data_IF_701312473977
#
_entry.id   IF_701312473977
#
_cell.length_a   1.000
_cell.length_b   1.000
_cell.length_c   1.000
_cell.angle_alpha   90.00
_cell.angle_beta   90.00
_cell.angle_gamma   90.00
#
_symmetry.space_group_name_H-M   'P 1'
#
loop_
_entity.id
_entity.type
_entity.pdbx_description
1 polymer ?
#
# COMPACT_ATOMS: atom_id res chain seq x y z
N UNK A 1 3.44 37.14 -22.71
CA UNK A 1 4.67 37.25 -23.80
C UNK A 1 5.91 37.35 -22.88
N UNK A 2 6.70 36.36 -22.48
CA UNK A 2 7.96 37.31 -21.57
C UNK A 2 9.37 37.25 -22.59
N UNK A 3 9.80 38.25 -23.24
CA UNK A 3 10.94 38.47 -24.26
C UNK A 3 12.15 38.33 -23.42
N UNK A 4 12.56 37.17 -23.31
CA UNK A 4 13.97 37.29 -22.39
C UNK A 4 15.23 37.54 -23.59
N UNK A 5 15.61 38.85 -24.10
CA UNK A 5 16.60 39.72 -24.36
C UNK A 5 18.15 39.04 -23.65
N UNK A 6 18.21 37.98 -23.87
CA UNK A 6 19.92 37.34 -23.36
C UNK A 6 20.64 38.13 -24.48
N UNK A 7 21.48 40.06 -23.61
CA UNK A 7 22.44 40.14 -24.08
C UNK A 7 24.05 39.66 -23.72
N UNK A 8 24.64 38.88 -24.99
CA UNK A 8 25.52 38.42 -24.67
C UNK A 8 26.60 39.41 -25.76
N UNK A 9 27.20 40.25 -25.12
CA UNK A 9 28.34 41.27 -25.67
C UNK A 9 29.58 40.17 -25.64
N UNK A 10 29.74 39.64 -27.11
CA UNK A 10 31.61 39.18 -27.52
C UNK A 10 31.57 39.22 -28.87
N UNK A 11 32.42 40.01 -29.36
CA UNK A 11 33.89 40.16 -30.72
C UNK A 11 32.51 39.29 -31.83
N UNK A 12 32.09 39.77 -32.80
CA UNK A 12 32.10 39.24 -34.11
C UNK A 12 31.44 38.44 -35.11
N UNK A 13 30.63 37.64 -34.20
CA UNK A 13 29.81 36.40 -34.84
C UNK A 13 28.69 37.10 -35.24
N UNK A 14 28.54 37.31 -36.76
CA UNK A 14 27.58 37.69 -37.55
C UNK A 14 26.11 36.36 -36.92
N UNK A 15 25.17 36.38 -36.08
CA UNK A 15 24.05 35.19 -36.47
C UNK A 15 23.41 35.50 -37.75
N UNK A 16 23.92 34.49 -38.79
CA UNK A 16 22.53 34.23 -39.65
C UNK A 16 21.77 33.60 -38.53
N UNK A 17 20.61 34.56 -39.04
CA UNK A 17 19.15 33.90 -38.36
C UNK A 17 18.87 32.65 -38.85
N UNK A 18 19.15 31.94 -37.65
CA UNK A 18 19.05 30.47 -38.24
C UNK A 18 17.41 30.73 -38.17
N UNK A 19 16.39 29.96 -39.68
CA UNK A 19 15.43 29.98 -39.95
C UNK A 19 14.78 28.73 -38.35
N UNK A 20 13.59 29.46 -38.01
CA UNK A 20 13.39 28.77 -36.70
C UNK A 20 12.74 27.14 -37.36
N UNK A 21 13.14 26.14 -37.10
CA UNK A 21 13.00 25.12 -37.58
C UNK A 21 11.34 24.19 -37.00
N UNK A 22 10.44 24.73 -38.42
CA UNK A 22 8.78 24.32 -37.86
C UNK A 22 8.99 22.88 -37.51
N UNK A 23 7.91 22.18 -36.95
CA UNK A 23 8.06 20.85 -37.17
C UNK A 23 6.49 20.48 -37.35
N UNK A 24 6.06 18.95 -38.00
CA UNK A 24 4.97 18.82 -37.87
C UNK A 24 4.41 17.95 -36.98
N UNK A 25 2.64 17.86 -36.13
CA UNK A 25 2.56 17.23 -35.37
C UNK A 25 3.56 15.89 -35.47
N UNK A 26 3.64 15.22 -36.11
CA UNK A 26 4.59 13.93 -36.32
C UNK A 26 5.90 13.94 -35.80
N UNK A 27 6.55 15.41 -36.16
CA UNK A 27 7.81 15.17 -35.59
C UNK A 27 7.76 16.19 -34.47
N UNK A 28 6.88 16.81 -33.96
CA UNK A 28 7.23 17.30 -32.87
C UNK A 28 6.40 16.51 -31.56
N UNK A 29 5.73 15.26 -32.05
CA UNK A 29 5.35 13.87 -31.44
C UNK A 29 6.56 13.13 -31.18
N UNK A 30 7.08 13.15 -31.89
CA UNK A 30 8.33 12.63 -31.90
C UNK A 30 9.31 12.54 -31.17
N UNK A 31 9.72 13.80 -31.07
CA UNK A 31 10.84 14.82 -30.44
C UNK A 31 10.29 14.96 -29.20
N UNK A 32 9.04 15.05 -28.58
CA UNK A 32 8.84 14.72 -27.38
C UNK A 32 8.47 13.42 -26.50
N UNK A 33 8.14 12.25 -27.04
CA UNK A 33 7.86 10.86 -27.01
C UNK A 33 6.50 10.95 -26.41
N UNK A 34 5.61 11.80 -27.59
CA UNK A 34 4.23 11.79 -27.14
C UNK A 34 3.79 11.19 -28.34
N UNK A 35 2.21 10.83 -28.32
CA UNK A 35 1.19 10.42 -29.01
C UNK A 35 0.80 11.83 -29.97
N UNK A 36 0.35 11.41 -31.07
CA UNK A 36 0.25 12.38 -32.13
C UNK A 36 -1.56 13.24 -31.33
N UNK A 37 -2.13 12.10 -30.94
CA UNK A 37 -3.33 12.41 -30.32
C UNK A 37 -3.21 13.71 -28.83
N UNK A 38 -2.48 13.20 -28.51
CA UNK A 38 -1.88 14.10 -27.43
C UNK A 38 -2.02 15.62 -27.95
N UNK A 39 -1.20 15.78 -29.04
CA UNK A 39 -1.54 17.37 -29.09
C UNK A 39 -2.70 17.70 -29.87
N UNK A 40 -3.08 16.88 -30.77
CA UNK A 40 -4.79 17.46 -31.44
C UNK A 40 -5.34 17.58 -30.15
N UNK A 41 -5.51 16.69 -28.52
CA UNK A 41 -6.40 16.84 -27.74
C UNK A 41 -5.91 18.34 -26.94
N UNK A 42 -4.98 18.42 -26.93
CA UNK A 42 -4.08 19.59 -26.54
C UNK A 42 -4.68 21.16 -26.98
N UNK A 43 -4.66 20.84 -28.51
CA UNK A 43 -4.88 21.88 -29.31
C UNK A 43 -6.34 22.36 -29.18
N UNK A 44 -7.35 20.61 -29.08
CA UNK A 44 -8.68 21.29 -28.87
C UNK A 44 -9.03 21.82 -27.77
N UNK A 45 -8.63 21.44 -26.78
CA UNK A 45 -8.77 22.18 -25.32
C UNK A 45 -8.16 23.58 -24.89
N UNK A 46 -7.17 23.95 -25.76
CA UNK A 46 -6.51 25.05 -26.01
C UNK A 46 -5.21 24.92 -24.78
N UNK A 47 -4.91 23.96 -24.53
CA UNK A 47 -4.27 23.64 -23.76
C UNK A 47 -2.91 24.12 -24.42
N UNK A 48 -2.45 23.27 -25.46
CA UNK A 48 -1.32 23.65 -26.22
C UNK A 48 -1.69 23.62 -27.71
N UNK A 49 -1.15 24.88 -28.44
CA UNK A 49 -1.74 25.11 -29.47
C UNK A 49 -0.83 24.91 -30.57
N UNK A 50 -0.67 24.51 -31.53
CA UNK A 50 0.67 24.78 -33.08
C UNK A 50 0.47 26.05 -33.37
N UNK A 51 1.81 26.55 -34.04
CA UNK A 51 2.29 28.21 -34.17
C UNK A 51 1.85 28.08 -35.03
N UNK A 52 1.42 27.30 -36.27
CA UNK A 52 0.25 27.79 -37.61
C UNK A 52 -0.37 26.68 -37.49
N UNK A 53 -1.53 26.47 -38.32
CA UNK A 53 -2.39 25.93 -39.54
C UNK A 53 -1.94 26.19 -40.63
N UNK A 54 -2.01 25.24 -41.75
CA UNK A 54 -2.10 25.35 -43.25
C UNK A 54 -3.20 25.54 -43.61
N UNK A 55 -3.65 25.99 -45.13
CA UNK A 55 -5.27 26.20 -45.12
C UNK A 55 -5.71 24.81 -44.89
N UNK A 56 -5.41 23.74 -45.48
CA UNK A 56 -5.77 22.64 -45.28
C UNK A 56 -5.60 21.88 -43.95
N UNK A 57 -5.97 22.80 -42.73
CA UNK A 57 -6.06 22.29 -41.53
C UNK A 57 -4.57 21.70 -40.60
N UNK A 58 -3.61 21.43 -41.54
CA UNK A 58 -2.19 20.67 -41.16
C UNK A 58 -1.83 21.60 -39.72
N UNK A 59 -1.49 21.06 -38.73
CA UNK A 59 -0.82 21.73 -37.60
C UNK A 59 1.03 21.62 -37.89
N UNK A 60 1.21 22.76 -37.49
CA UNK A 60 2.61 23.15 -37.00
C UNK A 60 3.03 24.04 -36.24
N UNK A 61 4.54 23.19 -35.47
CA UNK A 61 4.77 23.79 -34.22
C UNK A 61 5.88 23.88 -34.53
N UNK A 62 6.49 25.33 -33.62
CA UNK A 62 8.09 25.85 -33.49
C UNK A 62 8.68 24.92 -32.88
N UNK A 63 10.18 24.53 -32.98
CA UNK A 63 10.75 24.12 -32.02
C UNK A 63 11.11 25.17 -30.67
N UNK A 64 11.08 26.31 -30.74
CA UNK A 64 10.67 27.18 -29.59
C UNK A 64 9.55 26.97 -28.51
N UNK A 65 8.51 26.02 -29.24
CA UNK A 65 7.33 26.15 -28.05
C UNK A 65 7.33 24.98 -27.40
N UNK A 66 9.10 23.83 -27.54
CA UNK A 66 9.35 22.63 -26.66
C UNK A 66 9.37 22.69 -25.17
N UNK A 67 9.98 24.05 -25.06
CA UNK A 67 10.01 24.28 -23.30
C UNK A 67 8.72 24.72 -22.90
N UNK A 68 7.46 25.22 -23.58
CA UNK A 68 6.45 25.13 -23.12
C UNK A 68 6.13 24.33 -23.15
N UNK A 69 5.96 23.12 -23.61
CA UNK A 69 5.61 21.85 -23.56
C UNK A 69 5.81 21.34 -22.48
N UNK A 70 6.95 20.92 -22.64
CA UNK A 70 7.77 19.90 -21.20
C UNK A 70 7.89 20.64 -20.29
N UNK A 71 6.91 21.75 -20.38
CA UNK A 71 6.50 22.64 -18.70
C UNK A 71 5.28 22.01 -18.40
N UNK A 72 4.27 21.74 -19.94
CA UNK A 72 3.12 21.25 -19.54
C UNK A 72 3.10 19.90 -19.08
N UNK A 73 4.16 19.26 -19.55
CA UNK A 73 4.40 17.44 -19.09
C UNK A 73 5.03 17.67 -17.67
N UNK A 74 5.75 18.26 -17.22
CA UNK A 74 6.40 18.80 -16.00
C UNK A 74 4.73 18.90 -14.65
N UNK A 75 4.22 19.78 -15.20
CA UNK A 75 2.90 19.85 -14.29
C UNK A 75 1.75 18.66 -14.31
N UNK A 76 1.72 18.00 -15.30
CA UNK A 76 1.47 16.69 -15.56
C UNK A 76 1.56 15.44 -14.46
N UNK A 77 3.15 15.63 -14.57
CA UNK A 77 4.10 14.63 -14.01
C UNK A 77 3.51 14.77 -12.06
N UNK A 78 3.25 15.93 -12.34
CA UNK A 78 3.00 16.83 -10.81
C UNK A 78 1.84 16.42 -10.34
N UNK A 79 1.11 15.27 -11.11
CA UNK A 79 -0.20 15.15 -10.82
C UNK A 79 -1.93 16.01 -11.39
N UNK A 80 -1.51 16.76 -11.18
CA UNK A 80 -2.28 17.90 -12.02
C UNK A 80 -3.68 17.70 -12.74
N UNK A 81 -4.41 17.83 -12.71
CA UNK A 81 -5.48 18.17 -13.49
C UNK A 81 -5.80 18.61 -14.69
N UNK A 82 -5.94 19.00 -15.75
CA UNK A 82 -5.96 19.83 -17.05
C UNK A 82 -6.72 20.60 -17.13
N UNK A 83 -7.24 21.02 -15.75
CA UNK A 83 -8.42 22.04 -15.58
C UNK A 83 -7.13 23.06 -14.49
N UNK A 84 -6.84 22.12 -13.62
CA UNK A 84 -5.06 22.89 -12.92
C UNK A 84 -4.27 23.98 -13.61
N UNK A 85 -4.07 23.51 -14.86
CA UNK A 85 -3.21 23.20 -15.83
C UNK A 85 -3.42 24.27 -16.55
N UNK A 86 -4.56 24.62 -16.77
CA UNK A 86 -5.11 25.86 -17.80
C UNK A 86 -5.15 26.77 -16.56
N UNK A 87 -6.26 26.83 -16.01
CA UNK A 87 -5.85 27.67 -14.67
C UNK A 87 -4.99 28.27 -14.27
N UNK A 88 -3.98 27.88 -13.55
CA UNK A 88 -2.12 28.35 -13.45
C UNK A 88 -1.89 29.07 -14.67
N UNK A 89 -1.79 28.74 -15.47
CA UNK A 89 -1.59 29.38 -16.62
C UNK A 89 -2.16 30.66 -16.96
N UNK A 90 -2.65 30.26 -17.05
CA UNK A 90 -3.87 32.10 -17.16
C UNK A 90 -2.94 33.31 -16.65
N UNK A 91 -3.11 32.98 -15.24
CA UNK A 91 -2.34 33.85 -14.43
C UNK A 91 -1.31 33.78 -13.75
N UNK A 92 0.49 33.27 -14.27
CA UNK A 92 1.03 32.25 -13.38
C UNK A 92 1.68 33.44 -12.57
N UNK A 93 1.76 33.31 -11.40
CA UNK A 93 2.62 34.20 -10.22
C UNK A 93 3.56 33.21 -9.38
N UNK A 94 4.40 33.92 -8.79
CA UNK A 94 5.28 32.89 -7.71
C UNK A 94 4.53 32.59 -6.34
N UNK A 95 3.31 33.40 -5.99
CA UNK A 95 2.75 33.14 -5.06
C UNK A 95 1.68 31.57 -5.29
N UNK A 96 1.09 31.88 -6.40
CA UNK A 96 0.30 30.11 -6.67
C UNK A 96 1.06 28.96 -6.97
N UNK A 97 1.94 29.53 -7.40
CA UNK A 97 3.13 28.40 -7.71
C UNK A 97 3.83 27.73 -6.07
N UNK A 98 4.48 28.71 -5.20
CA UNK A 98 4.74 28.18 -4.25
C UNK A 98 3.33 27.66 -3.32
N UNK A 99 2.10 27.72 -3.28
CA UNK A 99 1.01 27.14 -2.61
C UNK A 99 0.80 25.99 -3.54
N UNK A 100 0.85 25.84 -4.75
CA UNK A 100 0.59 24.49 -5.95
C UNK A 100 2.01 23.39 -5.30
N UNK A 101 3.13 24.02 -5.21
CA UNK A 101 4.11 23.33 -4.75
C UNK A 101 4.12 22.62 -3.15
N UNK A 102 3.55 23.13 -2.43
CA UNK A 102 3.54 23.06 -1.50
C UNK A 102 2.33 21.94 -1.31
N UNK A 103 1.54 22.08 -1.57
CA UNK A 103 -0.11 21.04 -2.00
C UNK A 103 0.56 19.74 -2.34
N UNK A 104 1.39 19.98 -3.65
CA UNK A 104 1.65 18.50 -4.30
C UNK A 104 2.74 17.91 -3.34
N UNK A 105 3.87 18.63 -2.93
CA UNK A 105 4.98 17.66 -1.99
C UNK A 105 3.93 16.82 -0.82
N UNK A 106 2.98 17.89 -0.35
CA UNK A 106 2.10 17.02 0.62
C UNK A 106 1.88 15.69 -0.05
N UNK A 107 0.60 15.73 -1.23
CA UNK A 107 0.28 14.68 -1.83
C UNK A 107 1.14 13.77 -1.86
N UNK A 108 2.59 13.97 -2.43
CA UNK A 108 3.07 12.92 -2.63
C UNK A 108 4.11 12.34 -1.37
N UNK A 109 4.07 12.66 -0.42
CA UNK A 109 4.19 12.31 1.05
C UNK A 109 3.42 11.61 1.53
N UNK A 110 2.37 11.64 1.22
CA UNK A 110 1.01 11.11 1.44
C UNK A 110 1.04 9.50 0.70
N UNK A 111 1.27 9.93 -0.39
CA UNK A 111 1.95 8.46 -1.45
C UNK A 111 2.85 7.87 -1.28
N UNK A 112 3.66 8.52 -0.86
CA UNK A 112 5.15 7.99 -0.55
C UNK A 112 5.03 7.03 0.98
N UNK A 113 4.55 7.42 2.16
CA UNK A 113 4.31 6.96 2.98
C UNK A 113 3.24 5.71 2.83
N UNK A 114 1.76 5.75 1.75
CA UNK A 114 1.10 4.69 1.50
C UNK A 114 1.83 3.22 1.13
N UNK A 115 2.70 3.70 0.19
CA UNK A 115 3.66 3.21 -0.58
C UNK A 115 4.64 2.00 0.78
N UNK A 116 5.10 2.83 1.35
CA UNK A 116 6.11 2.40 2.34
C UNK A 116 5.13 1.26 3.31
N UNK A 117 3.65 1.74 3.65
CA UNK A 117 2.98 0.66 4.31
C UNK A 117 2.69 -0.76 3.27
N UNK A 118 2.36 -0.38 2.29
CA UNK A 118 2.29 -1.35 1.19
C UNK A 118 3.33 -2.73 1.06
N UNK A 119 4.70 -1.77 0.84
CA UNK A 119 5.78 -2.98 0.95
C UNK A 119 5.59 -3.49 2.10
N UNK A 120 5.74 -3.11 3.54
CA UNK A 120 5.87 -3.89 4.29
C UNK A 120 5.01 -5.00 4.45
N UNK A 121 3.84 -5.19 4.00
CA UNK A 121 2.17 -6.01 4.31
C UNK A 121 3.26 -6.72 3.36
N UNK A 122 3.59 -6.55 1.76
CA UNK A 122 4.16 -7.25 1.02
C UNK A 122 5.64 -7.92 1.86
N UNK A 123 6.59 -7.73 2.04
CA UNK A 123 7.65 -8.33 2.47
C UNK A 123 7.34 -9.25 3.89
N UNK A 124 6.06 -9.19 4.56
CA UNK A 124 5.72 -9.67 5.57
C UNK A 124 5.05 -10.72 5.32
N UNK A 125 4.08 -11.01 3.81
CA UNK A 125 3.36 -11.98 3.40
C UNK A 125 4.34 -12.96 2.47
N UNK A 126 5.61 -12.05 2.22
CA UNK A 126 6.35 -12.75 1.67
C UNK A 126 7.58 -14.04 2.62
N UNK A 127 7.56 -13.31 3.67
CA UNK A 127 8.18 -14.16 4.83
C UNK A 127 7.28 -15.02 5.21
N UNK A 128 5.98 -14.93 5.76
CA UNK A 128 5.07 -16.16 5.74
C UNK A 128 4.91 -16.97 4.83
N UNK A 129 4.59 -16.73 3.34
CA UNK A 129 4.94 -17.71 2.22
C UNK A 129 5.84 -18.24 2.30
N UNK A 130 7.21 -18.08 2.45
CA UNK A 130 8.97 -19.29 2.76
C UNK A 130 8.49 -20.11 4.09
N UNK A 131 7.80 -19.15 4.96
CA UNK A 131 7.93 -19.97 6.70
C UNK A 131 7.05 -21.01 6.13
N UNK A 132 5.84 -20.96 5.66
CA UNK A 132 4.72 -22.01 5.47
C UNK A 132 5.37 -22.74 4.27
N UNK A 133 6.12 -22.68 3.58
CA UNK A 133 6.59 -24.36 2.96
C UNK A 133 7.44 -25.78 3.44
N UNK A 134 8.10 -25.01 4.61
CA UNK A 134 8.70 -25.87 5.57
C UNK A 134 7.74 -26.70 6.73
N UNK A 135 6.32 -26.46 6.74
CA UNK A 135 5.65 -26.59 8.05
C UNK A 135 4.82 -27.96 7.59
N UNK A 136 5.02 -28.73 8.81
CA UNK A 136 4.17 -29.82 8.73
C UNK A 136 3.11 -29.75 9.67
N UNK A 137 1.99 -30.59 8.93
CA UNK A 137 0.54 -30.87 9.84
C UNK A 137 0.87 -31.35 11.20
N UNK A 138 0.31 -30.14 12.34
CA UNK A 138 0.41 -30.35 13.66
C UNK A 138 1.92 -30.20 14.15
N UNK A 139 2.69 -29.34 13.62
CA UNK A 139 3.83 -29.53 14.36
C UNK A 139 4.16 -28.40 15.66
N UNK A 140 4.84 -28.62 16.39
CA UNK A 140 4.57 -27.73 17.67
C UNK A 140 6.17 -27.83 17.64
N UNK A 141 6.20 -26.32 17.79
CA UNK A 141 7.58 -26.08 18.19
C UNK A 141 7.34 -24.90 19.54
N UNK A 142 8.74 -24.23 20.52
CA UNK A 142 8.97 -23.38 21.03
C UNK A 142 9.80 -22.50 20.44
N UNK A 143 9.34 -21.27 20.30
CA UNK A 143 9.37 -20.02 19.28
C UNK A 143 9.47 -18.80 20.17
N UNK A 144 10.75 -18.00 19.85
CA UNK A 144 10.66 -16.79 20.87
C UNK A 144 10.39 -15.07 19.74
N UNK A 145 8.97 -15.30 20.11
CA UNK A 145 8.85 -13.87 19.60
C UNK A 145 8.95 -12.61 20.44
N UNK A 146 9.34 -11.86 19.48
CA UNK A 146 9.53 -10.27 19.60
C UNK A 146 8.22 -9.45 20.45
N UNK A 147 7.77 -8.18 21.02
CA UNK A 147 6.77 -7.75 21.25
C UNK A 147 6.29 -7.27 19.54
N UNK A 148 4.85 -7.66 19.79
CA UNK A 148 3.82 -7.33 18.29
C UNK A 148 3.10 -6.64 19.41
N UNK A 149 2.62 -4.75 18.72
CA UNK A 149 1.70 -4.45 18.77
C UNK A 149 0.52 -5.09 17.67
N UNK A 150 -0.73 -5.03 18.32
CA UNK A 150 -2.23 -5.80 18.04
C UNK A 150 -3.16 -4.46 18.28
N UNK A 151 -3.89 -4.75 17.29
CA UNK A 151 -5.26 -4.31 17.61
C UNK A 151 -6.21 -5.47 18.20
N UNK A 152 -6.92 -5.15 18.96
CA UNK A 152 -8.03 -5.94 19.65
C UNK A 152 -9.74 -5.67 19.68
N UNK A 153 -10.54 -6.15 19.12
CA UNK A 153 -11.62 -6.11 19.61
C UNK A 153 -12.51 -7.10 19.61
N UNK A 154 -13.37 -7.03 20.80
CA UNK A 154 -14.61 -8.05 21.26
C UNK A 154 -15.39 -8.64 20.11
N UNK A 155 -15.09 -10.26 20.26
CA UNK A 155 -15.94 -10.58 18.72
C UNK A 155 -16.59 -12.14 19.52
N UNK A 156 -18.61 -12.14 19.58
CA UNK A 156 -18.35 -13.39 20.33
C UNK A 156 -18.94 -13.82 19.06
N UNK A 157 -18.53 -14.87 18.46
CA UNK A 157 -18.80 -16.29 17.43
C UNK A 157 -20.06 -17.01 17.47
N UNK A 158 -19.79 -17.24 19.10
CA UNK A 158 -21.38 -18.24 18.96
C UNK A 158 -22.85 -17.43 18.96
N UNK A 159 -22.49 -16.09 19.44
CA UNK A 159 -23.76 -15.06 18.88
C UNK A 159 -23.77 -14.75 17.28
N UNK A 160 -22.97 -14.16 16.73
CA UNK A 160 -23.22 -13.54 15.96
C UNK A 160 -22.43 -14.34 14.41
N UNK A 161 -23.33 -14.26 13.11
CA UNK A 161 -22.71 -14.61 11.89
C UNK A 161 -21.52 -14.25 11.17
N UNK A 162 -20.45 -15.20 10.90
CA UNK A 162 -19.35 -15.09 9.86
C UNK A 162 -19.63 -14.05 9.17
N UNK A 163 -20.95 -14.05 8.27
CA UNK A 163 -20.86 -12.87 7.28
C UNK A 163 -20.54 -11.81 7.78
N UNK A 164 -21.45 -11.45 9.12
CA UNK A 164 -21.43 -10.36 9.86
C UNK A 164 -19.80 -9.41 10.46
N UNK A 165 -18.93 -10.42 10.71
CA UNK A 165 -18.03 -10.07 11.24
C UNK A 165 -16.95 -9.00 10.17
N UNK A 166 -17.34 -9.70 9.23
CA UNK A 166 -16.79 -8.35 7.76
C UNK A 166 -17.51 -7.06 7.46
N UNK A 167 -18.11 -6.63 7.77
CA UNK A 167 -18.81 -5.34 8.19
C UNK A 167 -18.29 -4.77 9.57
N UNK A 168 -18.56 -5.65 10.66
CA UNK A 168 -17.99 -5.20 12.16
C UNK A 168 -16.50 -4.82 11.87
N UNK A 169 -15.39 -5.83 11.23
CA UNK A 169 -13.93 -5.40 11.08
C UNK A 169 -13.71 -4.12 10.38
N UNK A 170 -15.02 -3.70 9.24
CA UNK A 170 -14.28 -2.65 8.53
C UNK A 170 -15.17 -1.23 9.30
N UNK A 171 -16.07 -1.30 10.30
CA UNK A 171 -16.54 -0.27 10.99
C UNK A 171 -15.45 0.36 11.83
N UNK A 172 -14.49 -0.51 12.27
CA UNK A 172 -13.79 -0.58 13.18
C UNK A 172 -12.02 -0.34 13.32
N UNK A 173 -11.76 -1.18 11.60
CA UNK A 173 -10.35 -1.63 11.25
C UNK A 173 -10.28 -0.66 10.03
N UNK A 174 -8.97 -0.07 9.54
CA UNK A 174 -8.76 0.10 7.92
C UNK A 174 -8.60 -0.79 7.05
N UNK A 175 -9.00 -0.76 5.85
CA UNK A 175 -8.52 -1.83 5.16
C UNK A 175 -7.13 -2.19 5.20
N UNK A 176 -6.13 -1.18 5.56
CA UNK A 176 -4.75 -1.84 5.29
C UNK A 176 -4.12 -2.72 6.79
N UNK A 177 -5.16 -2.67 7.69
CA UNK A 177 -5.26 -3.11 9.21
C UNK A 177 -5.77 -4.89 8.79
N UNK A 178 -7.03 -4.55 7.70
CA UNK A 178 -7.55 -6.08 7.26
C UNK A 178 -6.43 -6.63 6.16
N UNK A 179 -5.71 -6.35 5.84
CA UNK A 179 -4.51 -6.76 4.75
C UNK A 179 -3.60 -7.56 5.85
N UNK A 180 -3.04 -7.01 7.03
CA UNK A 180 -2.13 -7.61 7.61
C UNK A 180 -2.97 -9.19 8.34
N UNK A 181 -3.83 -9.22 8.15
CA UNK A 181 -4.73 -10.39 8.71
C UNK A 181 -5.15 -10.57 9.52
N UNK A 182 -6.28 -11.27 10.25
CA UNK A 182 -7.39 -11.35 11.39
C UNK A 182 -6.75 -12.77 12.03
N UNK A 183 -6.39 -12.14 13.11
CA UNK A 183 -6.41 -13.34 13.97
C UNK A 183 -8.13 -13.62 15.63
N UNK A 184 -7.86 -14.68 16.09
CA UNK A 184 -9.06 -14.54 16.91
C UNK A 184 -7.81 -15.12 18.24
N UNK A 185 -8.33 -14.87 19.74
CA UNK A 185 -8.22 -15.08 20.75
C UNK A 185 -8.20 -15.56 21.43
N UNK A 186 -7.74 -16.41 22.48
CA UNK A 186 -8.73 -17.07 23.63
C UNK A 186 -8.48 -17.41 24.63
N UNK A 187 -8.73 -16.98 25.97
CA UNK A 187 -7.88 -16.78 27.29
C UNK A 187 -7.65 -18.41 27.76
N UNK A 188 -6.70 -18.69 28.37
CA UNK A 188 -6.29 -19.89 29.03
C UNK A 188 -7.37 -20.72 29.75
N UNK A 189 -8.36 -19.90 30.37
CA UNK A 189 -8.80 -20.19 31.35
C UNK A 189 -10.16 -21.00 30.79
N UNK A 190 -10.27 -20.86 29.54
CA UNK A 190 -11.65 -21.53 29.19
C UNK A 190 -11.15 -22.89 28.15
N UNK A 191 -9.27 -22.24 27.20
CA UNK A 191 -8.63 -23.76 27.17
C UNK A 191 -8.00 -25.02 28.47
N UNK A 192 -8.31 -24.58 29.42
CA UNK A 192 -8.24 -25.65 30.57
C UNK A 192 -9.44 -26.04 30.95
N UNK A 193 -11.01 -25.09 30.47
CA UNK A 193 -12.25 -25.56 31.31
C UNK A 193 -12.59 -26.06 29.70
N UNK A 194 -11.99 -27.14 28.63
CA UNK A 194 -11.70 -27.54 27.08
C UNK A 194 -13.10 -26.75 26.29
N UNK A 195 -13.02 -25.35 26.69
CA UNK A 195 -14.31 -25.12 25.63
C UNK A 195 -13.34 -23.95 24.76
N UNK A 196 -13.04 -24.72 23.32
CA UNK A 196 -12.57 -24.45 22.51
C UNK A 196 -13.33 -22.89 21.49
N UNK A 197 -14.60 -23.24 21.81
CA UNK A 197 -15.44 -22.53 21.08
C UNK A 197 -15.93 -21.07 21.48
N UNK A 198 -15.60 -20.75 22.47
CA UNK A 198 -16.10 -19.08 23.28
C UNK A 198 -14.70 -18.71 22.89
N UNK A 199 -14.82 -17.52 22.27
CA UNK A 199 -13.37 -16.80 22.08
C UNK A 199 -13.64 -15.42 23.15
N UNK A 200 -12.25 -15.04 23.13
CA UNK A 200 -12.66 -13.47 23.87
C UNK A 200 -12.68 -12.50 22.61
N UNK A 201 -12.32 -12.21 21.48
CA UNK A 201 -12.31 -11.62 20.66
C UNK A 201 -11.40 -11.99 19.02
N UNK A 202 -10.83 -10.88 18.32
CA UNK A 202 -10.01 -10.66 17.13
C UNK A 202 -9.13 -9.85 17.26
N UNK A 203 -7.75 -10.37 16.53
CA UNK A 203 -6.81 -9.79 16.63
C UNK A 203 -6.53 -8.82 15.54
N UNK A 204 -5.88 -8.40 15.18
CA UNK A 204 -4.92 -7.77 13.64
C UNK A 204 -3.38 -7.06 14.11
N UNK A 205 -2.05 -7.88 13.49
CA UNK A 205 -1.26 -7.02 13.78
C UNK A 205 -0.86 -5.33 13.40
N UNK A 206 -0.24 -4.85 14.03
CA UNK A 206 -0.29 -3.48 13.15
C UNK A 206 1.34 -2.99 13.26
N UNK A 207 1.90 -2.04 12.45
CA UNK A 207 2.70 -1.76 12.55
C UNK A 207 3.02 -0.09 12.78
N UNK A 208 1.88 0.20 13.44
CA UNK A 208 1.50 2.04 14.03
C UNK A 208 1.34 1.69 15.08
N UNK A 209 1.52 2.22 16.41
CA UNK A 209 0.46 2.58 17.46
C UNK A 209 -0.39 3.42 17.93
N UNK A 210 -1.86 3.07 17.69
CA UNK A 210 -2.70 3.53 17.64
C UNK A 210 -2.97 3.91 19.19
N UNK A 211 -4.00 5.04 19.68
CA UNK A 211 -4.44 5.19 20.77
C UNK A 211 -5.35 3.49 21.40
N UNK A 212 -5.66 2.86 20.66
CA UNK A 212 -6.43 1.57 21.42
C UNK A 212 -5.60 0.64 20.99
N UNK A 213 -4.13 0.59 20.85
CA UNK A 213 -3.05 -0.78 20.69
C UNK A 213 -2.71 -1.03 21.83
N UNK A 214 -2.98 -2.58 21.52
CA UNK A 214 -2.70 -3.62 23.05
C UNK A 214 -1.18 -3.66 22.31
N UNK A 215 -0.51 -4.64 22.82
CA UNK A 215 0.58 -5.57 22.58
C UNK A 215 0.80 -7.23 23.24
N UNK A 216 1.19 -8.07 22.14
CA UNK A 216 1.54 -8.98 22.55
C UNK A 216 2.91 -9.29 22.91
N UNK A 217 3.32 -9.70 24.28
CA UNK A 217 4.60 -9.39 25.02
C UNK A 217 5.84 -10.34 24.38
N UNK A 218 7.02 -9.83 24.11
CA UNK A 218 8.11 -10.70 23.76
C UNK A 218 7.94 -11.98 24.42
N UNK A 219 8.72 -12.70 24.56
CA UNK A 219 9.04 -14.33 25.13
C UNK A 219 9.30 -15.56 24.66
N UNK A 220 9.22 -16.66 25.07
CA UNK A 220 8.74 -17.53 24.68
C UNK A 220 7.04 -18.14 24.34
N UNK A 221 7.10 -18.58 23.14
CA UNK A 221 5.81 -18.93 22.91
C UNK A 221 5.80 -20.40 22.57
N UNK A 222 4.69 -21.44 23.18
CA UNK A 222 4.76 -22.29 22.59
C UNK A 222 3.45 -22.39 21.52
N UNK A 223 4.24 -22.77 20.01
CA UNK A 223 3.66 -22.71 18.82
C UNK A 223 2.96 -23.75 18.41
N UNK A 224 1.69 -24.06 17.68
CA UNK A 224 1.45 -24.79 16.76
C UNK A 224 0.88 -24.39 15.68
N UNK A 225 0.93 -25.61 15.12
CA UNK A 225 0.49 -25.12 12.64
C UNK A 225 -0.25 -26.05 13.27
N UNK A 226 -1.41 -25.93 12.34
CA UNK A 226 -2.12 -27.12 11.55
C UNK A 226 -2.61 -26.84 10.01
N UNK A 227 -3.04 -27.52 9.29
CA UNK A 227 -3.36 -27.49 7.89
C UNK A 227 -5.12 -28.06 8.15
N UNK A 228 -5.27 -27.03 7.03
CA UNK A 228 -7.19 -27.56 6.97
C UNK A 228 -7.95 -26.49 7.58
N UNK A 229 -8.92 -26.91 7.99
CA UNK A 229 -10.65 -26.16 8.60
C UNK A 229 -10.08 -26.42 10.04
N UNK A 230 -10.83 -24.65 10.25
CA UNK A 230 -10.84 -24.47 11.85
C UNK A 230 -11.18 -25.69 12.57
N UNK A 231 -12.33 -26.65 12.54
CA UNK A 231 -12.76 -27.97 13.15
C UNK A 231 -11.59 -28.34 13.68
N UNK A 232 -10.23 -28.24 13.17
CA UNK A 232 -9.36 -29.43 13.69
C UNK A 232 -8.56 -28.46 14.97
N UNK A 233 -8.89 -27.47 15.11
CA UNK A 233 -8.33 -26.41 16.14
C UNK A 233 -8.97 -27.20 17.65
N UNK A 234 -9.78 -27.62 18.10
CA UNK A 234 -9.87 -28.45 19.22
C UNK A 234 -8.59 -29.76 19.42
N UNK A 235 -8.78 -29.98 18.55
CA UNK A 235 -7.50 -31.11 18.81
C UNK A 235 -6.06 -30.50 18.69
N UNK A 236 -5.96 -29.70 18.15
CA UNK A 236 -4.16 -29.33 18.27
C UNK A 236 -4.09 -28.25 19.15
N UNK A 237 -5.48 -27.44 20.47
CA UNK A 237 -4.97 -27.17 21.69
C UNK A 237 -5.33 -28.27 22.48
N UNK A 238 -5.90 -29.48 22.26
CA UNK A 238 -5.07 -30.61 23.47
C UNK A 238 -4.43 -31.06 23.26
N UNK A 239 -3.55 -31.28 22.01
CA UNK A 239 -2.11 -31.24 21.96
C UNK A 239 -1.16 -30.73 22.58
N UNK A 240 -1.35 -28.93 22.02
CA UNK A 240 -0.16 -28.48 22.70
C UNK A 240 -0.34 -28.34 24.38
N UNK A 241 -1.76 -28.40 24.88
CA UNK A 241 -1.62 -28.25 26.20
C UNK A 241 -1.14 -30.22 26.96
N UNK A 242 -1.62 -30.61 26.26
CA UNK A 242 -0.71 -32.47 26.80
C UNK A 242 1.07 -31.76 26.05
N UNK A 243 1.49 -31.11 25.61
CA UNK A 243 2.93 -30.84 25.02
C UNK A 243 3.55 -29.69 26.11
N UNK A 244 2.78 -28.88 26.57
CA UNK A 244 3.03 -28.36 27.54
C UNK A 244 3.22 -28.63 28.67
N UNK A 245 1.73 -29.40 29.48
CA UNK A 245 1.94 -30.64 30.13
C UNK A 245 3.49 -31.46 30.43
N UNK A 246 3.53 -32.00 29.67
CA UNK A 246 4.66 -33.46 29.34
C UNK A 246 6.46 -32.46 29.73
N UNK A 247 6.06 -31.47 28.86
CA UNK A 247 7.27 -30.56 29.23
C UNK A 247 7.70 -29.42 30.52
N UNK A 248 6.73 -29.89 31.32
CA UNK A 248 6.57 -28.98 32.50
C UNK A 248 6.44 -27.36 32.25
N UNK A 249 5.80 -26.78 31.01
CA UNK A 249 5.77 -25.59 30.85
C UNK A 249 4.53 -24.84 31.52
N UNK A 250 4.74 -24.01 32.14
CA UNK A 250 3.63 -23.16 32.49
C UNK A 250 3.24 -22.08 31.47
N UNK A 251 2.06 -21.77 30.94
CA UNK A 251 1.26 -20.88 30.16
C UNK A 251 0.55 -19.76 30.65
N UNK A 252 0.66 -18.54 29.61
CA UNK A 252 0.47 -17.62 30.25
C UNK A 252 -0.29 -16.48 29.36
N UNK A 253 -1.79 -15.98 30.07
CA UNK A 253 -2.52 -14.84 28.92
C UNK A 253 -3.23 -15.26 28.00
N UNK A 254 -3.19 -15.39 26.75
CA UNK A 254 -3.97 -15.56 25.87
C UNK A 254 -3.56 -16.47 24.89
N UNK A 255 -3.74 -17.42 23.88
CA UNK A 255 -3.57 -18.25 23.01
C UNK A 255 -4.18 -17.14 21.58
N UNK A 256 -3.55 -17.08 20.88
CA UNK A 256 -3.18 -16.72 19.41
C UNK A 256 -3.49 -17.07 18.42
N UNK A 257 -4.55 -17.08 17.79
CA UNK A 257 -4.79 -17.74 15.84
C UNK A 257 -4.61 -17.30 15.32
N UNK A 258 -3.87 -16.75 14.35
CA UNK A 258 -3.16 -15.78 13.11
C UNK A 258 -3.51 -17.08 11.59
N UNK A 259 -4.29 -16.95 10.76
CA UNK A 259 -3.65 -17.90 9.38
C UNK A 259 -2.57 -17.21 8.71
N UNK A 260 -1.55 -17.96 8.14
CA UNK A 260 -0.46 -17.83 7.88
C UNK A 260 -0.35 -18.12 6.51
N UNK A 261 -1.52 -18.25 5.20
CA UNK A 261 -1.46 -18.62 4.23
C UNK A 261 -2.58 -18.72 3.21
N UNK A 262 -2.90 -17.23 3.57
CA UNK A 262 -4.80 -16.88 3.19
C UNK A 262 -5.01 -16.68 1.56
N UNK A 263 -3.65 -15.86 1.14
CA UNK A 263 -3.44 -15.32 0.33
C UNK A 263 -3.47 -16.79 -1.10
N UNK A 264 -2.28 -17.67 -0.50
CA UNK A 264 -2.01 -18.54 -0.93
C UNK A 264 -2.48 -19.63 -1.54
N UNK A 265 -3.44 -20.05 -0.64
CA UNK A 265 -4.04 -21.17 -1.04
C UNK A 265 -5.36 -21.74 -2.54
N UNK A 266 -5.22 -22.39 -2.74
CA UNK A 266 -6.60 -22.68 -3.93
C UNK A 266 -7.27 -23.69 -3.06
N UNK A 267 -7.51 -24.47 -2.16
CA UNK A 267 -7.65 -25.26 -1.68
C UNK A 267 -8.32 -25.03 -0.02
N UNK A 268 -9.02 -25.47 0.52
CA UNK A 268 -9.19 -25.10 2.08
C UNK A 268 -8.33 -25.61 2.77
N UNK A 269 -8.07 -26.86 2.59
CA UNK A 269 -7.53 -27.89 3.27
C UNK A 269 -5.93 -27.16 3.11
N UNK A 270 -5.44 -26.92 2.45
CA UNK A 270 -3.53 -26.01 2.49
C UNK A 270 -4.15 -24.77 3.55
N UNK A 271 -4.96 -23.96 4.04
CA UNK A 271 -4.40 -23.38 4.86
C UNK A 271 -4.03 -23.29 6.07
N UNK A 272 -3.58 -22.92 6.73
CA UNK A 272 -2.37 -22.87 7.87
C UNK A 272 -2.82 -22.25 8.72
N UNK A 273 -3.17 -22.11 10.06
CA UNK A 273 -3.97 -21.58 11.11
C UNK A 273 -2.26 -21.82 12.08
N UNK A 274 -1.92 -21.03 12.52
CA UNK A 274 -0.82 -21.10 13.52
C UNK A 274 -1.72 -20.55 15.34
N UNK A 275 -1.21 -21.33 15.70
CA UNK A 275 -1.51 -21.15 17.79
C UNK A 275 -0.47 -20.42 17.94
N UNK A 276 -0.08 -19.51 19.30
CA UNK A 276 0.89 -19.46 20.06
C UNK A 276 0.09 -19.12 21.52
N UNK A 277 1.02 -19.44 22.21
CA UNK A 277 0.51 -19.16 23.63
C UNK A 277 1.70 -18.97 24.35
N UNK A 278 2.13 -17.99 25.29
CA UNK A 278 2.91 -17.53 26.08
C UNK A 278 3.44 -18.58 26.69
N UNK A 279 4.73 -18.60 27.31
CA UNK A 279 5.42 -19.87 28.19
C UNK A 279 5.44 -18.76 29.32
N UNK A 280 5.42 -19.33 30.20
CA UNK A 280 5.41 -18.13 31.64
C UNK A 280 7.15 -18.29 31.95
N UNK A 281 8.08 -17.09 31.83
CA UNK A 281 9.37 -17.59 32.57
C UNK A 281 9.00 -17.32 34.00
#
# INVERSE_FOLDING_TARGET
MINYTVTVRSRGISMKTKKIKTLTTAQFAKLHEVNKRTLHYYDEIKLFSPKTKSEAGYRYYDLSQSLDFEYIRMLKELSMSIEEIISYRKQPNTKSFLQLADCKIEELEHTIESLKRTKKVLQAKREQAIFCQNLRDQEIRIEHCSQEDILCLPYDFAQEDISQLFVYIKEHWSMEQIRMGIGSYISLDKLYANDFSIYDGIFSPTFSKQSHSTYKPSGHYLCGYIKGSWDRLPSMYIKLLEYAKKQHLQLSGYAYEIGLNEFLIAQPDDYITKIAIRIKE
#
